data_IF_173100397419
#
_entry.id   IF_173100397419
#
_cell.length_a   1.000
_cell.length_b   1.000
_cell.length_c   1.000
_cell.angle_alpha   90.00
_cell.angle_beta   90.00
_cell.angle_gamma   90.00
#
_symmetry.space_group_name_H-M   'P 1'
#
loop_
_entity.id
_entity.type
_entity.pdbx_description
1 polymer ?
#
# COMPACT_ATOMS: atom_id res chain seq x y z
N UNK A 1 -13.86 8.62 13.20
CA UNK A 1 -15.40 8.48 12.54
C UNK A 1 -15.17 7.81 10.94
N UNK A 2 -14.14 7.40 10.88
CA UNK A 2 -14.25 6.69 9.32
C UNK A 2 -14.96 4.90 9.47
N UNK A 3 -15.01 4.61 10.91
CA UNK A 3 -15.24 3.40 11.32
C UNK A 3 -16.96 3.09 10.60
N UNK A 4 -17.81 4.56 11.02
CA UNK A 4 -19.09 5.02 10.82
C UNK A 4 -19.46 4.91 9.27
N UNK A 5 -18.79 5.20 8.16
CA UNK A 5 -19.17 5.23 7.02
C UNK A 5 -18.88 3.67 6.23
N UNK A 6 -17.71 3.04 6.83
CA UNK A 6 -18.12 1.76 6.47
C UNK A 6 -19.04 0.48 6.97
N UNK A 7 -19.38 0.40 8.47
CA UNK A 7 -20.49 0.09 8.65
C UNK A 7 -21.65 0.67 8.26
N UNK A 8 -22.24 1.65 7.13
CA UNK A 8 -23.08 2.09 6.52
C UNK A 8 -23.03 1.47 5.22
N UNK A 9 -22.18 1.57 4.51
CA UNK A 9 -21.73 1.05 3.29
C UNK A 9 -22.12 -0.71 3.10
N UNK A 10 -21.87 -1.33 4.65
CA UNK A 10 -22.27 -2.87 4.68
C UNK A 10 -23.47 -2.85 4.63
N UNK A 11 -23.91 -2.24 5.63
CA UNK A 11 -25.21 -2.10 5.59
C UNK A 11 -26.33 -1.91 4.50
N UNK A 12 -26.17 -0.80 3.71
CA UNK A 12 -26.38 -0.51 2.63
C UNK A 12 -26.77 -1.62 1.02
N UNK A 13 -25.20 -2.67 1.31
CA UNK A 13 -24.75 -3.57 0.46
C UNK A 13 -25.97 -4.91 0.43
N UNK A 14 -26.14 -4.62 1.95
CA UNK A 14 -26.89 -5.67 2.83
C UNK A 14 -28.29 -5.40 2.36
N UNK A 15 -29.12 -4.14 2.49
CA UNK A 15 -30.04 -4.36 1.70
C UNK A 15 -30.17 -4.30 0.41
N UNK A 16 -29.37 -3.97 -0.64
CA UNK A 16 -29.58 -3.89 -2.02
C UNK A 16 -29.53 -5.97 -2.36
N UNK A 17 -28.61 -6.35 -1.61
CA UNK A 17 -28.97 -7.14 -1.92
C UNK A 17 -30.24 -8.24 -1.47
N UNK A 18 -30.77 -7.59 -0.58
CA UNK A 18 -32.15 -8.59 -0.07
C UNK A 18 -33.01 -7.75 -1.51
N UNK A 19 -33.31 -6.41 -1.75
CA UNK A 19 -33.98 -5.84 -2.61
C UNK A 19 -33.89 -6.57 -3.94
N UNK A 20 -32.30 -6.62 -4.17
CA UNK A 20 -32.47 -7.59 -5.62
C UNK A 20 -32.87 -8.61 -5.50
N UNK A 21 -32.94 -9.80 -4.34
CA UNK A 21 -33.30 -10.81 -4.65
C UNK A 21 -35.23 -10.84 -4.29
N UNK A 22 -35.81 -9.77 -3.50
CA UNK A 22 -36.98 -9.50 -3.75
C UNK A 22 -37.20 -9.63 -4.98
N UNK A 23 -36.52 -8.26 -5.83
CA UNK A 23 -36.75 -8.28 -7.39
C UNK A 23 -36.70 -9.47 -7.91
N UNK A 24 -35.66 -10.22 -8.21
CA UNK A 24 -35.70 -11.21 -9.11
C UNK A 24 -36.51 -12.71 -8.19
N UNK A 25 -37.40 -12.42 -7.56
CA UNK A 25 -38.10 -13.59 -6.86
C UNK A 25 -39.85 -13.26 -7.81
N UNK A 26 -40.16 -11.09 -8.06
CA UNK A 26 -41.36 -10.59 -8.31
C UNK A 26 -40.61 -10.65 -9.98
N UNK A 27 -39.75 -10.94 -10.79
CA UNK A 27 -39.38 -11.00 -11.53
C UNK A 27 -40.10 -12.42 -12.49
N UNK A 28 -40.35 -13.68 -11.28
CA UNK A 28 -40.34 -15.11 -11.21
C UNK A 28 -41.52 -14.59 -11.64
N UNK A 29 -42.46 -14.12 -10.39
CA UNK A 29 -44.02 -14.30 -10.12
C UNK A 29 -44.31 -13.26 -11.73
N UNK A 30 -43.83 -12.51 -12.38
CA UNK A 30 -44.34 -11.64 -13.21
C UNK A 30 -44.70 -12.23 -14.80
N UNK A 31 -43.94 -13.72 -14.37
CA UNK A 31 -44.35 -14.47 -15.97
C UNK A 31 -45.46 -15.12 -15.60
N UNK A 32 -46.12 -14.81 -14.89
CA UNK A 32 -47.61 -15.01 -15.04
C UNK A 32 -48.77 -14.54 -14.50
N UNK A 33 -48.12 -12.93 -14.56
CA UNK A 33 -49.15 -12.31 -14.22
C UNK A 33 -48.38 -10.60 -15.23
N UNK A 34 -48.95 -9.84 -16.04
CA UNK A 34 -48.14 -9.14 -16.68
C UNK A 34 -47.96 -7.49 -16.42
N UNK A 35 -49.75 -7.10 -15.70
CA UNK A 35 -49.29 -6.42 -14.66
C UNK A 35 -48.00 -5.34 -13.30
N UNK A 36 -47.50 -6.63 -13.07
CA UNK A 36 -46.47 -7.16 -12.41
C UNK A 36 -44.84 -6.64 -13.04
N UNK A 37 -44.87 -6.67 -14.36
CA UNK A 37 -43.41 -6.21 -15.04
C UNK A 37 -42.88 -5.23 -14.81
N UNK A 38 -43.87 -4.29 -14.91
CA UNK A 38 -43.35 -2.72 -14.33
C UNK A 38 -42.61 -2.73 -13.12
N UNK A 39 -43.25 -3.17 -12.00
CA UNK A 39 -42.88 -3.07 -10.86
C UNK A 39 -41.71 -3.67 -10.55
N UNK A 40 -41.77 -4.92 -11.10
CA UNK A 40 -40.15 -5.69 -10.88
C UNK A 40 -39.04 -5.15 -11.66
N UNK A 41 -39.40 -4.78 -12.65
CA UNK A 41 -38.15 -3.55 -13.14
C UNK A 41 -37.79 -2.67 -12.95
N UNK A 42 -38.56 -1.91 -11.87
CA UNK A 42 -38.28 -0.51 -11.62
C UNK A 42 -37.72 -1.20 -9.86
N UNK A 43 -37.80 -2.21 -9.63
CA UNK A 43 -37.07 -2.71 -7.97
C UNK A 43 -35.75 -3.00 -8.66
N UNK A 44 -35.80 -4.02 -9.98
CA UNK A 44 -33.97 -4.37 -10.42
C UNK A 44 -33.66 -3.44 -10.40
N UNK A 45 -34.24 -1.99 -11.05
CA UNK A 45 -33.59 -1.02 -11.52
C UNK A 45 -32.92 -0.28 -10.04
N UNK A 46 -33.36 -0.11 -9.23
CA UNK A 46 -33.19 0.43 -7.68
C UNK A 46 -32.56 -0.35 -7.35
N UNK A 47 -32.40 -1.77 -7.14
CA UNK A 47 -31.31 -2.65 -6.42
C UNK A 47 -29.64 -2.36 -7.03
N UNK A 48 -29.45 -2.61 -8.19
CA UNK A 48 -28.79 -2.30 -9.59
C UNK A 48 -28.25 -1.11 -9.25
N UNK A 49 -28.84 0.26 -9.18
CA UNK A 49 -28.16 1.40 -8.56
C UNK A 49 -27.85 1.44 -7.42
N UNK A 50 -28.46 0.88 -6.04
CA UNK A 50 -27.87 0.46 -5.07
C UNK A 50 -26.34 0.48 -4.60
N UNK A 51 -26.64 -1.51 -5.52
CA UNK A 51 -24.89 -2.02 -5.35
C UNK A 51 -23.82 -1.73 -6.44
N UNK A 52 -24.15 -0.83 -7.34
CA UNK A 52 -23.38 0.01 -8.23
C UNK A 52 -22.98 1.22 -7.00
N UNK A 53 -23.69 1.93 -6.68
CA UNK A 53 -23.38 3.19 -5.70
C UNK A 53 -22.49 2.57 -4.38
N UNK A 54 -23.33 1.36 -3.81
CA UNK A 54 -22.15 0.72 -2.86
C UNK A 54 -21.01 0.30 -3.03
N UNK A 55 -20.79 -0.21 -3.82
CA UNK A 55 -19.72 -1.04 -4.64
C UNK A 55 -18.69 0.42 -4.82
N UNK A 56 -19.10 1.14 -5.69
CA UNK A 56 -18.18 2.29 -6.05
C UNK A 56 -17.87 3.05 -4.82
N UNK A 57 -18.80 3.59 -3.74
CA UNK A 57 -18.68 3.81 -2.01
C UNK A 57 -17.40 3.44 -1.90
N UNK A 58 -17.44 1.99 -1.72
CA UNK A 58 -16.44 0.97 -1.06
C UNK A 58 -14.97 1.48 -2.05
N UNK A 59 -15.08 1.55 -3.40
CA UNK A 59 -13.88 1.37 -3.87
C UNK A 59 -13.36 2.98 -3.56
N UNK A 60 -13.93 3.74 -3.27
CA UNK A 60 -13.44 5.10 -2.90
C UNK A 60 -13.13 4.99 -1.67
N UNK A 61 -13.39 4.45 -0.13
CA UNK A 61 -13.04 3.91 1.00
C UNK A 61 -11.69 3.02 0.75
N UNK A 62 -11.35 2.34 -0.67
CA UNK A 62 -10.51 1.38 -0.45
C UNK A 62 -9.34 2.10 -1.25
N UNK A 63 -9.36 3.43 -1.62
CA UNK A 63 -8.84 4.32 -2.10
C UNK A 63 -7.54 4.63 -1.17
N UNK A 64 -8.38 5.06 0.07
CA UNK A 64 -7.38 5.09 1.36
C UNK A 64 -7.28 4.15 2.19
N UNK A 65 -6.65 2.98 1.75
CA UNK A 65 -6.48 1.73 2.87
C UNK A 65 -5.25 1.73 2.76
N UNK A 66 -4.64 1.66 4.20
CA UNK A 66 -2.87 2.37 4.36
C UNK A 66 -2.59 1.01 3.89
N UNK A 67 -2.49 -0.26 3.03
CA UNK A 67 -1.91 -1.07 2.31
C UNK A 67 -1.19 -0.26 0.87
N UNK A 68 -2.33 0.28 0.68
CA UNK A 68 -1.81 1.08 -0.63
C UNK A 68 -1.01 2.14 -0.96
N UNK A 69 -0.84 2.97 0.69
CA UNK A 69 -0.14 3.83 0.92
C UNK A 69 1.47 3.10 1.21
N UNK A 70 1.22 1.94 2.13
CA UNK A 70 2.38 1.52 2.31
C UNK A 70 3.49 0.87 1.19
N UNK A 71 2.78 0.18 -0.08
CA UNK A 71 3.29 0.15 -1.42
C UNK A 71 4.00 1.89 -1.79
N UNK A 72 3.31 2.61 -2.13
CA UNK A 72 4.04 4.16 -2.41
C UNK A 72 4.64 4.62 -1.53
N UNK A 73 4.82 4.08 0.03
CA UNK A 73 6.28 4.77 0.63
C UNK A 73 7.10 4.05 0.39
N UNK A 74 7.21 2.72 0.11
CA UNK A 74 8.40 1.41 -0.24
C UNK A 74 9.04 2.43 -1.54
N UNK A 75 8.34 2.84 -2.12
CA UNK A 75 8.77 3.59 -3.73
C UNK A 75 9.62 4.46 -3.45
N UNK A 76 8.81 5.41 -2.49
CA UNK A 76 9.72 6.65 -2.54
C UNK A 76 10.44 6.01 -1.36
N UNK A 77 10.73 5.19 -0.51
CA UNK A 77 11.85 5.21 0.40
C UNK A 77 12.98 4.69 -0.65
N UNK A 78 12.62 3.34 -1.99
CA UNK A 78 13.56 3.17 -2.58
C UNK A 78 14.59 4.62 -3.33
N UNK A 79 13.73 5.60 -4.22
CA UNK A 79 14.37 6.61 -4.98
C UNK A 79 15.18 7.81 -3.12
N UNK A 80 14.79 7.08 -2.09
CA UNK A 80 15.34 7.74 -1.26
C UNK A 80 16.55 7.28 -0.22
N UNK A 81 17.07 6.11 -0.93
CA UNK A 81 18.17 5.13 -0.44
C UNK A 81 17.87 4.58 0.95
N UNK A 82 16.28 3.96 0.73
CA UNK A 82 15.74 3.12 2.21
C UNK A 82 15.92 4.07 3.42
N UNK A 83 15.84 5.97 3.22
CA UNK A 83 15.54 6.03 4.54
C UNK A 83 14.14 7.62 4.23
N UNK A 84 13.14 7.16 4.99
CA UNK A 84 12.22 8.48 4.49
C UNK A 84 11.63 8.84 5.91
N UNK A 85 11.56 10.12 5.82
CA UNK A 85 11.19 11.01 7.01
C UNK A 85 9.95 11.56 6.73
N UNK A 86 9.06 11.92 8.17
CA UNK A 86 7.64 12.16 8.05
C UNK A 86 7.20 12.57 7.71
N UNK A 87 8.02 14.06 7.36
CA UNK A 87 7.55 15.69 6.67
C UNK A 87 7.50 15.18 5.40
N UNK A 88 8.53 14.33 4.75
CA UNK A 88 8.82 13.90 3.42
C UNK A 88 8.01 13.14 2.74
N UNK A 89 7.33 12.25 3.55
CA UNK A 89 6.37 11.36 2.80
C UNK A 89 4.82 12.29 2.91
N UNK A 90 4.45 12.93 3.97
CA UNK A 90 3.83 13.90 3.87
C UNK A 90 3.70 14.85 2.36
N UNK A 91 4.69 15.33 2.22
CA UNK A 91 4.74 16.64 1.70
C UNK A 91 4.85 15.97 -0.13
N UNK A 92 5.53 14.88 -0.22
CA UNK A 92 5.46 13.86 -2.00
C UNK A 92 4.47 13.02 -1.51
N UNK A 93 3.22 12.33 -0.78
CA UNK A 93 2.56 11.96 -1.10
C UNK A 93 1.08 12.83 -1.41
N UNK A 94 1.32 14.35 -0.95
CA UNK A 94 0.10 14.84 -1.17
C UNK A 94 -0.73 14.55 0.31
N UNK A 95 -0.64 13.39 1.42
CA UNK A 95 -1.76 13.21 2.00
C UNK A 95 -1.52 13.64 3.60
N UNK A 96 -2.54 13.75 4.00
CA UNK A 96 -2.95 14.06 5.78
C UNK A 96 -2.17 13.34 6.05
N UNK A 97 -1.49 14.32 7.88
CA UNK A 97 -0.38 13.54 8.56
C UNK A 97 -0.63 12.13 9.04
N UNK A 98 -2.03 12.14 9.84
CA UNK A 98 -2.68 10.89 9.94
C UNK A 98 -2.70 10.02 9.25
N UNK A 99 -2.79 10.06 8.02
CA UNK A 99 -2.58 9.04 7.10
C UNK A 99 -1.39 8.19 6.75
N UNK A 100 -0.68 9.19 6.83
CA UNK A 100 0.73 8.70 6.64
C UNK A 100 1.61 7.97 7.63
N UNK A 101 1.27 8.19 8.79
CA UNK A 101 1.61 7.86 10.73
C UNK A 101 0.81 6.49 10.12
N UNK A 102 -0.12 6.34 10.08
CA UNK A 102 -0.73 4.94 10.23
C UNK A 102 0.00 3.85 9.45
N UNK A 103 0.38 4.61 7.82
CA UNK A 103 1.21 3.47 7.07
C UNK A 103 2.36 3.41 7.05
N UNK A 104 2.88 3.87 7.86
CA UNK A 104 4.64 3.87 8.46
C UNK A 104 4.19 3.03 10.03
N UNK A 105 3.29 3.23 10.55
CA UNK A 105 3.23 2.07 11.68
C UNK A 105 2.74 1.02 11.32
N UNK A 106 2.10 0.59 10.39
CA UNK A 106 1.65 -0.27 9.63
C UNK A 106 2.95 -1.56 8.97
N UNK A 107 3.59 -0.30 8.50
CA UNK A 107 5.03 -1.22 8.10
C UNK A 107 5.84 -1.18 8.78
N UNK A 108 6.09 -0.72 10.18
CA UNK A 108 6.84 -1.02 11.39
C UNK A 108 5.95 -2.38 12.25
N UNK A 109 5.01 -2.39 12.40
CA UNK A 109 4.40 -3.49 12.53
C UNK A 109 4.41 -5.12 12.01
N UNK A 110 4.69 -4.53 10.72
CA UNK A 110 5.15 -6.01 9.20
C UNK A 110 6.79 -6.08 9.40
N UNK A 111 7.48 -5.13 10.22
CA UNK A 111 8.80 -5.34 10.62
C UNK A 111 9.65 -4.72 9.15
N UNK A 112 9.33 -4.42 8.82
CA UNK A 112 9.60 -3.77 6.89
C UNK A 112 10.03 -2.32 7.19
N UNK A 113 10.22 -1.64 8.53
CA UNK A 113 11.19 -0.42 8.47
C UNK A 113 10.89 -0.26 10.10
N UNK A 114 11.31 0.15 10.61
CA UNK A 114 11.51 0.85 12.04
C UNK A 114 12.04 2.46 11.98
N UNK A 115 12.00 2.81 13.59
CA UNK A 115 12.05 4.14 13.48
C UNK A 115 13.68 4.31 14.04
N UNK A 116 14.27 5.40 13.57
CA UNK A 116 15.33 5.44 14.12
C UNK A 116 15.76 6.91 14.66
N UNK A 117 16.30 7.38 15.13
CA UNK A 117 16.17 9.05 16.03
C UNK A 117 17.67 9.22 15.36
N UNK A 118 18.06 10.16 14.62
CA UNK A 118 19.03 10.35 13.84
C UNK A 118 18.94 12.20 14.30
N UNK A 119 19.42 12.24 15.44
CA UNK A 119 20.14 13.44 16.06
C UNK A 119 18.54 13.87 16.43
N UNK A 120 17.77 15.20 16.00
CA UNK A 120 17.38 15.88 16.54
C UNK A 120 15.41 15.53 15.21
N UNK A 121 16.13 14.62 14.57
CA UNK A 121 15.05 14.44 13.23
C UNK A 121 14.46 12.57 13.63
N UNK A 122 12.89 12.38 13.52
CA UNK A 122 12.92 11.12 13.45
C UNK A 122 12.81 10.57 11.77
N UNK A 123 13.23 9.41 11.72
CA UNK A 123 13.50 8.95 10.40
C UNK A 123 12.86 7.23 10.06
N UNK A 124 11.82 7.29 9.07
CA UNK A 124 11.61 5.72 8.93
C UNK A 124 12.87 5.10 8.15
N UNK A 125 13.53 3.99 9.19
CA UNK A 125 14.69 3.48 7.95
C UNK A 125 14.18 1.69 7.47
N UNK A 126 14.29 1.27 6.10
CA UNK A 126 13.72 0.28 5.52
C UNK A 126 15.12 -0.47 5.14
N UNK A 127 15.33 -1.27 5.73
CA UNK A 127 16.53 -2.50 6.10
C UNK A 127 16.50 -3.11 4.36
N UNK A 128 15.78 -3.58 4.24
CA UNK A 128 15.80 -4.20 3.05
C UNK A 128 16.07 -2.94 1.81
N UNK A 129 15.80 -2.18 1.66
CA UNK A 129 15.83 -1.08 0.57
C UNK A 129 17.35 -0.31 0.44
N UNK A 130 17.77 -0.67 1.91
CA UNK A 130 19.59 0.33 1.44
C UNK A 130 20.15 -0.25 0.33
N UNK A 131 20.41 0.12 -0.30
CA UNK A 131 21.93 -0.47 -1.08
C UNK A 131 22.76 -0.91 -0.04
N UNK A 132 22.95 -2.10 -0.22
CA UNK A 132 24.04 -3.29 0.58
C UNK A 132 25.67 -2.69 -0.11
N UNK A 133 26.28 -2.10 0.38
CA UNK A 133 27.51 -1.59 0.20
C UNK A 133 28.01 -2.76 0.50
N UNK A 134 28.15 -3.38 -0.57
CA UNK A 134 28.99 -4.22 -1.08
C UNK A 134 30.85 -4.19 -1.52
N UNK A 135 31.61 -3.27 -0.77
CA UNK A 135 32.58 -3.20 -0.73
C UNK A 135 34.26 -4.90 -0.57
N UNK A 136 34.87 -4.42 -1.79
CA UNK A 136 35.80 -5.22 -1.77
C UNK A 136 37.08 -4.65 -0.64
N UNK A 137 37.15 -5.53 0.38
CA UNK A 137 37.74 -5.40 1.13
C UNK A 137 39.13 -6.05 0.27
N UNK A 138 40.31 -5.67 0.62
CA UNK A 138 41.95 -6.06 0.53
C UNK A 138 42.32 -6.92 2.35
N UNK A 139 42.41 -8.56 2.16
CA UNK A 139 42.80 -8.80 3.41
C UNK A 139 44.09 -8.82 3.50
N UNK A 140 45.00 -8.03 2.81
CA UNK A 140 46.34 -7.73 3.35
C UNK A 140 46.76 -6.38 3.47
N UNK A 141 45.76 -5.42 2.76
CA UNK A 141 46.00 -3.75 3.60
C UNK A 141 45.01 -3.29 3.49
N UNK A 142 43.81 -4.13 3.87
CA UNK A 142 42.22 -3.21 4.59
C UNK A 142 41.73 -2.16 4.05
N UNK A 143 42.27 -1.94 2.33
CA UNK A 143 41.86 -1.02 1.43
C UNK A 143 40.35 -1.61 0.78
N UNK A 144 39.50 -0.49 1.02
CA UNK A 144 38.21 -0.63 0.73
C UNK A 144 37.75 -0.23 -0.81
N UNK A 145 37.47 -1.04 -1.57
CA UNK A 145 37.70 -0.85 -3.12
C UNK A 145 36.37 -1.20 -4.11
N UNK A 146 35.47 0.40 -4.42
CA UNK A 146 34.39 -0.30 -4.87
C UNK A 146 34.00 -0.83 -5.76
N UNK A 147 33.05 -1.90 -5.64
CA UNK A 147 32.91 -2.95 -6.82
C UNK A 147 32.83 -2.85 -8.28
N UNK A 148 32.17 -1.62 -8.33
CA UNK A 148 31.74 -0.89 -10.25
C UNK A 148 33.04 -0.76 -10.90
N UNK A 149 34.62 -0.70 -10.06
CA UNK A 149 36.34 -0.96 -10.78
C UNK A 149 36.12 -1.98 -10.83
N UNK A 150 36.80 -2.97 -11.94
CA UNK A 150 36.76 -4.08 -12.87
C UNK A 150 38.27 -3.88 -12.44
N UNK A 151 38.51 -4.19 -10.93
CA UNK A 151 39.81 -4.51 -10.22
C UNK A 151 40.18 -5.50 -9.74
N UNK A 152 40.95 -6.52 -10.39
CA UNK A 152 40.88 -7.69 -9.85
C UNK A 152 42.06 -7.68 -8.86
N UNK A 153 42.99 -6.61 -8.72
CA UNK A 153 44.30 -6.68 -7.92
C UNK A 153 44.60 -5.54 -7.38
N UNK A 154 45.00 -5.93 -5.84
CA UNK A 154 44.75 -4.32 -5.14
C UNK A 154 45.80 -3.11 -6.09
N UNK A 155 45.26 -2.07 -6.17
CA UNK A 155 46.48 -0.70 -6.40
C UNK A 155 47.42 -1.20 -5.54
N UNK A 156 47.19 -0.87 -4.33
CA UNK A 156 48.13 -0.81 -2.92
C UNK A 156 48.78 -1.78 -2.45
N UNK A 157 48.64 -2.73 -2.89
CA UNK A 157 49.78 -3.96 -2.38
C UNK A 157 49.69 -5.55 -3.01
N UNK A 158 48.91 -5.24 -4.35
CA UNK A 158 49.08 -6.42 -5.24
C UNK A 158 48.32 -7.40 -5.44
N UNK A 159 47.73 -7.79 -4.24
CA UNK A 159 47.09 -9.13 -3.25
C UNK A 159 45.76 -8.81 -4.61
N UNK A 160 45.36 -10.65 -4.13
CA UNK A 160 43.98 -10.72 -4.83
C UNK A 160 42.43 -10.40 -3.82
N UNK A 161 42.05 -9.89 -4.12
CA UNK A 161 40.03 -8.80 -3.91
C UNK A 161 39.68 -10.51 -3.30
N UNK A 162 39.20 -10.20 -2.07
CA UNK A 162 37.59 -11.24 -1.63
C UNK A 162 36.81 -10.36 -1.84
N UNK A 163 35.68 -10.63 -1.98
CA UNK A 163 34.21 -9.90 -2.13
C UNK A 163 34.11 -10.19 -0.26
N UNK A 164 33.70 -9.35 0.41
CA UNK A 164 33.54 -9.40 1.56
C UNK A 164 31.89 -9.01 1.71
N UNK A 165 30.91 -9.63 1.95
CA UNK A 165 29.36 -8.84 2.12
C UNK A 165 30.06 -8.61 3.77
N UNK A 166 29.18 -6.94 4.27
CA UNK A 166 28.77 -6.42 5.60
C UNK A 166 27.17 -6.28 5.38
#
# INVERSE_FOLDING_TARGET
MRLKSRTSALVVLGVGAVVLAAALALLCAATVDPEWLLLAILLLAAGVALVVWGSLSLRRLAHETPENLSDRITVLARAHEGEVTLSQAVAELTMPDEAVVQALNLLERRGRAYRERQGDREVYVFPELQPQKVARRCPYCGTELPVKQAVYRCPNCGGDLRLSKE
#
